data_IF_631327188333
#
_entry.id   IF_631327188333
#
_cell.length_a   1.000
_cell.length_b   1.000
_cell.length_c   1.000
_cell.angle_alpha   90.00
_cell.angle_beta   90.00
_cell.angle_gamma   90.00
#
_symmetry.space_group_name_H-M   'P 1'
#
loop_
_entity.id
_entity.type
_entity.pdbx_description
1 polymer ?
#
# COMPACT_ATOMS: atom_id res chain seq x y z
N UNK A 1 -11.15 -0.09 -13.14
CA UNK A 1 -10.66 0.00 -11.43
C UNK A 1 -11.42 -1.47 -10.92
N UNK A 2 -10.78 -2.27 -10.26
CA UNK A 2 -11.79 -2.67 -9.74
C UNK A 2 -12.34 -2.67 -8.33
N UNK A 3 -13.62 -2.45 -7.48
CA UNK A 3 -14.08 -1.96 -6.37
C UNK A 3 -13.10 -3.38 -5.53
N UNK A 4 -13.07 -3.09 -4.35
CA UNK A 4 -12.40 -3.95 -3.20
C UNK A 4 -13.08 -3.52 -1.83
N UNK A 5 -13.62 -4.05 -1.03
CA UNK A 5 -14.10 -3.93 0.83
C UNK A 5 -13.21 -4.84 1.17
N UNK A 6 -12.17 -3.99 2.42
CA UNK A 6 -11.58 -4.68 2.93
C UNK A 6 -12.20 -4.17 4.39
N UNK A 7 -12.01 -4.98 5.63
CA UNK A 7 -12.17 -4.95 6.70
C UNK A 7 -11.12 -4.52 7.28
N UNK A 8 -11.12 -3.73 8.26
CA UNK A 8 -9.65 -3.32 9.04
C UNK A 8 -10.27 -3.37 10.47
N UNK A 9 -9.08 -3.37 11.59
CA UNK A 9 -9.54 -3.18 13.08
C UNK A 9 -9.73 -1.70 13.39
N UNK A 10 -10.27 -1.43 14.44
CA UNK A 10 -10.84 -0.25 14.66
C UNK A 10 -9.24 0.73 14.76
N UNK A 11 -8.81 0.37 15.13
CA UNK A 11 -7.25 0.55 15.85
C UNK A 11 -6.59 1.57 14.38
N UNK A 12 -6.93 0.51 13.57
CA UNK A 12 -5.66 1.17 11.91
C UNK A 12 -6.47 1.90 11.44
N UNK A 13 -8.13 1.86 11.38
CA UNK A 13 -8.56 2.98 10.92
C UNK A 13 -8.85 4.19 11.99
N UNK A 14 -8.82 4.59 13.06
CA UNK A 14 -8.33 5.50 14.00
C UNK A 14 -7.04 6.04 13.51
N UNK A 15 -6.24 5.64 13.72
CA UNK A 15 -4.90 5.91 12.95
C UNK A 15 -4.55 6.23 11.61
N UNK A 16 -5.38 5.70 11.11
CA UNK A 16 -5.05 6.13 9.45
C UNK A 16 -5.91 7.59 9.79
N UNK A 17 -6.98 7.80 10.09
CA UNK A 17 -7.82 9.28 10.71
C UNK A 17 -6.77 10.18 11.04
N UNK A 18 -5.65 9.42 12.29
CA UNK A 18 -4.86 10.89 12.60
C UNK A 18 -3.96 11.18 11.24
N UNK A 19 -3.72 10.71 10.70
CA UNK A 19 -2.80 10.68 9.30
C UNK A 19 -3.60 11.99 8.69
N UNK A 20 -5.32 11.45 7.88
CA UNK A 20 -5.44 12.55 7.59
C UNK A 20 -5.65 13.99 8.65
N UNK A 21 -6.24 14.17 9.90
CA UNK A 21 -6.01 15.40 10.42
C UNK A 21 -4.88 15.92 10.84
N UNK A 22 -3.73 15.47 10.57
CA UNK A 22 -2.43 15.72 10.56
C UNK A 22 -1.88 16.43 8.99
N UNK A 23 -2.95 16.15 8.20
CA UNK A 23 -3.08 17.07 6.86
C UNK A 23 -1.87 16.42 6.56
N UNK A 24 -1.54 15.02 6.63
CA UNK A 24 -0.43 13.92 5.78
C UNK A 24 -1.19 13.61 4.38
N UNK A 25 -2.69 13.21 4.89
CA UNK A 25 -3.44 13.05 3.21
C UNK A 25 -5.02 13.89 3.52
N UNK A 26 -5.11 14.12 1.93
CA UNK A 26 -6.77 14.74 1.81
C UNK A 26 -7.74 13.90 2.49
N UNK A 27 -7.62 12.40 2.35
CA UNK A 27 -8.43 11.58 2.80
C UNK A 27 -8.44 10.50 3.55
N UNK A 28 -9.21 9.39 3.73
CA UNK A 28 -8.99 8.20 4.68
C UNK A 28 -8.65 7.25 3.44
N UNK A 29 -9.28 7.89 2.22
CA UNK A 29 -9.19 6.24 0.99
C UNK A 29 -7.71 7.18 0.33
N UNK A 30 -7.36 7.97 0.46
CA UNK A 30 -6.00 8.39 -0.09
C UNK A 30 -4.90 7.91 0.35
N UNK A 31 -5.00 7.60 1.83
CA UNK A 31 -4.04 7.30 2.62
C UNK A 31 -4.21 5.83 2.68
N UNK A 32 -5.15 5.24 2.47
CA UNK A 32 -4.80 3.57 2.08
C UNK A 32 -4.48 3.70 1.09
N UNK A 33 -4.57 4.03 -0.50
CA UNK A 33 -4.69 3.62 -1.48
C UNK A 33 -2.77 3.92 -1.64
N UNK A 34 -2.54 4.80 -0.90
CA UNK A 34 -1.20 5.53 -1.18
C UNK A 34 -0.73 4.28 -0.13
N UNK A 35 -0.66 4.08 1.06
CA UNK A 35 0.01 3.02 1.72
C UNK A 35 -0.20 1.46 0.87
N UNK A 36 -0.82 1.03 0.41
CA UNK A 36 -1.38 0.14 -0.86
C UNK A 36 -0.34 0.14 -1.44
N UNK A 37 -0.29 0.80 -2.17
CA UNK A 37 0.62 1.52 -3.21
C UNK A 37 2.02 1.49 -2.40
N UNK A 38 2.28 2.05 -1.85
CA UNK A 38 3.79 1.99 -0.91
C UNK A 38 4.46 0.49 -0.53
N UNK A 39 3.23 0.03 -0.27
CA UNK A 39 3.87 -1.83 0.34
C UNK A 39 3.81 -2.36 -1.30
N UNK A 40 2.83 -2.71 -1.93
CA UNK A 40 3.89 -2.37 -3.72
C UNK A 40 4.69 -2.79 -3.65
N UNK A 41 4.93 -1.39 -3.80
CA UNK A 41 6.46 -0.93 -4.62
C UNK A 41 7.55 -1.67 -4.09
N UNK A 42 7.76 -1.23 -2.44
CA UNK A 42 8.56 -1.93 -1.52
C UNK A 42 8.89 -3.02 -1.75
N UNK A 43 7.87 -4.02 -1.72
CA UNK A 43 7.64 -4.96 -1.90
C UNK A 43 7.44 -6.16 -2.59
N UNK A 44 6.86 -5.85 -3.79
CA UNK A 44 6.86 -6.42 -5.00
C UNK A 44 7.30 -5.43 -6.11
N UNK A 45 7.06 -4.34 -6.61
CA UNK A 45 7.82 -3.71 -7.68
C UNK A 45 9.11 -3.07 -7.51
N UNK A 46 9.91 -2.99 -6.15
CA UNK A 46 11.18 -2.49 -6.22
C UNK A 46 11.84 -3.19 -6.44
N UNK A 47 11.55 -4.86 -5.38
CA UNK A 47 12.01 -5.93 -5.63
C UNK A 47 12.26 -6.82 -6.73
N UNK A 48 11.18 -6.55 -7.15
CA UNK A 48 11.16 -7.44 -9.18
C UNK A 48 12.44 -6.72 -10.02
N UNK A 49 12.48 -5.01 -9.82
CA UNK A 49 13.34 -4.26 -9.99
C UNK A 49 14.62 -4.92 -9.92
N UNK A 50 15.05 -5.37 -8.58
CA UNK A 50 16.18 -5.59 -8.19
C UNK A 50 16.50 -7.30 -8.84
N UNK A 51 15.15 -8.33 -8.61
CA UNK A 51 15.57 -9.23 -8.82
C UNK A 51 15.33 -9.57 -10.06
N UNK A 52 14.74 -8.42 -11.41
CA UNK A 52 14.59 -9.10 -12.87
C UNK A 52 15.65 -9.75 -13.33
N UNK A 53 16.75 -9.70 -12.35
CA UNK A 53 17.72 -10.27 -13.56
C UNK A 53 17.82 -11.82 -12.71
N UNK A 54 17.16 -12.58 -11.74
CA UNK A 54 16.78 -13.46 -11.23
C UNK A 54 15.58 -13.36 -11.21
N UNK A 55 14.95 -12.95 -12.03
CA UNK A 55 13.13 -13.16 -11.69
C UNK A 55 12.93 -14.13 -12.44
N UNK A 56 14.09 -14.56 -13.61
CA UNK A 56 13.08 -15.68 -13.91
C UNK A 56 13.40 -16.77 -13.38
N UNK A 57 14.48 -17.07 -11.76
CA UNK A 57 15.01 -17.82 -11.31
C UNK A 57 13.22 -18.57 -10.26
N UNK A 58 13.43 -16.97 -9.85
CA UNK A 58 12.22 -17.37 -8.80
C UNK A 58 10.93 -17.65 -9.92
N UNK A 59 10.72 -17.46 -10.75
CA UNK A 59 9.56 -17.81 -11.30
C UNK A 59 8.01 -17.14 -11.31
N UNK A 60 8.91 -15.89 -10.41
CA UNK A 60 7.42 -15.55 -10.18
C UNK A 60 6.85 -14.38 -10.76
#
# INVERSE_FOLDING_TARGET
MRLIAVHLPDRIVDDIQQLVEKGLYPNRSEAIRIAIRDLLKRELWDRNSRLSERASEVAG
#
